data_IF_001097261404
#
_entry.id   IF_001097261404
#
_cell.length_a   1.000
_cell.length_b   1.000
_cell.length_c   1.000
_cell.angle_alpha   90.00
_cell.angle_beta   90.00
_cell.angle_gamma   90.00
#
_symmetry.space_group_name_H-M   'P 1'
#
loop_
_entity.id
_entity.type
_entity.pdbx_description
1 polymer ?
#
# COMPACT_ATOMS: atom_id res chain seq x y z
N UNK A 1 -11.10 -1.91 -29.34
CA UNK A 1 -9.87 -0.37 -28.76
C UNK A 1 -10.06 0.77 -29.51
N UNK A 2 -10.48 1.73 -29.68
CA UNK A 2 -10.52 2.76 -30.40
C UNK A 2 -9.92 3.70 -29.71
N UNK A 3 -8.67 4.22 -30.50
CA UNK A 3 -8.20 5.27 -29.93
C UNK A 3 -8.65 6.42 -30.54
N UNK A 4 -9.15 7.18 -28.77
CA UNK A 4 -9.91 7.98 -29.16
C UNK A 4 -8.65 9.32 -29.64
N UNK A 5 -8.18 9.54 -31.15
CA UNK A 5 -7.70 11.01 -30.97
C UNK A 5 -8.16 11.98 -30.68
N UNK A 6 -8.45 12.16 -29.39
CA UNK A 6 -8.60 13.59 -28.97
C UNK A 6 -7.50 15.00 -28.90
N UNK A 7 -6.68 14.45 -28.85
CA UNK A 7 -5.38 15.26 -29.38
C UNK A 7 -5.23 15.95 -30.45
N UNK A 8 -5.53 15.69 -31.58
CA UNK A 8 -4.96 16.23 -32.76
C UNK A 8 -6.63 17.12 -33.03
N UNK A 9 -7.69 17.13 -33.08
CA UNK A 9 -8.83 18.04 -32.57
C UNK A 9 -8.67 19.74 -32.12
N UNK A 10 -7.77 19.57 -30.88
CA UNK A 10 -7.78 20.11 -29.97
C UNK A 10 -6.49 21.16 -30.46
N UNK A 11 -5.37 20.58 -30.97
CA UNK A 11 -4.47 21.03 -31.25
C UNK A 11 -4.33 21.55 -32.32
N UNK A 12 -5.46 21.45 -33.98
CA UNK A 12 -5.83 22.22 -34.96
C UNK A 12 -6.53 23.17 -34.45
N UNK A 13 -7.73 23.07 -33.77
CA UNK A 13 -8.45 24.66 -33.10
C UNK A 13 -7.14 25.21 -32.82
N UNK A 14 -6.92 25.04 -31.52
CA UNK A 14 -5.90 25.98 -30.95
C UNK A 14 -4.73 26.56 -31.94
N UNK A 15 -4.36 25.84 -32.97
CA UNK A 15 -3.50 26.49 -33.99
C UNK A 15 -3.79 27.71 -34.64
N UNK A 16 -5.39 27.09 -35.42
CA UNK A 16 -6.42 27.97 -36.35
C UNK A 16 -6.57 29.37 -35.07
N UNK A 17 -6.87 29.29 -34.06
CA UNK A 17 -7.02 30.46 -32.90
C UNK A 17 -5.77 31.46 -33.30
N UNK A 18 -4.63 30.53 -32.89
CA UNK A 18 -3.68 31.09 -32.57
C UNK A 18 -3.34 31.98 -34.28
N UNK A 19 -3.03 31.83 -35.20
CA UNK A 19 -3.50 32.10 -36.79
C UNK A 19 -4.21 32.93 -36.84
N UNK A 20 -5.35 33.26 -36.56
CA UNK A 20 -6.70 34.12 -36.94
C UNK A 20 -6.00 35.40 -35.44
N UNK A 21 -5.79 35.29 -34.53
CA UNK A 21 -4.87 36.42 -33.48
C UNK A 21 -3.84 36.85 -33.94
N UNK A 22 -2.98 36.20 -34.85
CA UNK A 22 -1.63 37.00 -35.44
C UNK A 22 -2.42 37.58 -36.35
N UNK A 23 -3.51 37.45 -37.44
CA UNK A 23 -3.95 38.07 -38.40
C UNK A 23 -4.47 39.35 -38.00
N UNK A 24 -4.60 39.58 -37.16
CA UNK A 24 -5.98 40.44 -35.81
C UNK A 24 -4.71 41.78 -35.47
N UNK A 25 -3.70 40.61 -34.92
CA UNK A 25 -2.74 41.84 -34.45
C UNK A 25 -1.94 42.60 -35.57
N UNK A 26 -1.34 41.98 -36.95
CA UNK A 26 -1.01 42.14 -38.08
C UNK A 26 -2.17 43.49 -38.40
N UNK A 27 -3.07 43.13 -38.68
CA UNK A 27 -3.74 44.64 -39.30
C UNK A 27 -4.45 45.56 -38.01
N UNK A 28 -3.90 45.50 -37.52
CA UNK A 28 -3.64 46.33 -35.79
C UNK A 28 -2.69 47.36 -36.44
N UNK A 29 -1.22 45.87 -35.70
CA UNK A 29 -0.14 46.93 -36.41
C UNK A 29 -0.04 47.95 -37.62
N UNK A 30 -0.30 47.18 -39.02
CA UNK A 30 -0.73 47.90 -40.21
C UNK A 30 -1.39 49.38 -40.07
N UNK A 31 -2.52 48.97 -39.27
CA UNK A 31 -3.73 50.46 -39.43
C UNK A 31 -2.97 51.35 -38.43
N UNK A 32 -2.43 51.02 -37.56
CA UNK A 32 -0.94 52.18 -36.98
C UNK A 32 -0.23 52.60 -37.78
N UNK A 33 0.65 52.05 -38.47
CA UNK A 33 1.70 51.93 -39.61
C UNK A 33 1.06 53.07 -40.54
N UNK A 34 0.47 52.48 -41.04
CA UNK A 34 -0.45 53.39 -42.14
C UNK A 34 -1.26 54.69 -42.02
N UNK A 35 -1.96 54.77 -40.02
CA UNK A 35 -2.05 55.86 -39.98
C UNK A 35 -0.60 57.40 -39.28
N UNK A 36 0.21 56.09 -39.12
CA UNK A 36 1.72 57.18 -38.66
C UNK A 36 1.99 58.03 -40.26
N UNK A 37 2.13 56.63 -41.47
CA UNK A 37 2.92 57.36 -42.84
C UNK A 37 1.30 58.46 -43.23
N UNK A 38 0.22 58.69 -42.54
CA UNK A 38 -0.64 59.53 -43.09
C UNK A 38 -0.31 60.58 -42.09
N UNK A 39 0.03 60.53 -41.06
CA UNK A 39 0.68 62.16 -39.99
C UNK A 39 2.06 62.65 -40.46
N UNK A 40 3.16 61.49 -41.02
CA UNK A 40 3.94 62.18 -41.66
C UNK A 40 4.11 62.37 -42.71
N UNK A 41 2.97 62.41 -43.35
CA UNK A 41 2.76 62.88 -44.60
C UNK A 41 1.97 64.33 -44.58
N UNK A 42 1.00 64.51 -43.60
CA UNK A 42 0.73 66.00 -43.47
C UNK A 42 1.79 66.66 -42.85
N UNK A 43 2.64 66.12 -41.69
CA UNK A 43 3.98 66.77 -41.07
C UNK A 43 5.07 67.76 -42.03
N UNK A 44 4.99 66.46 -43.26
CA UNK A 44 6.06 66.60 -44.20
C UNK A 44 4.97 68.23 -45.33
N UNK A 45 4.10 68.03 -45.54
CA UNK A 45 3.21 68.87 -46.23
C UNK A 45 3.43 70.94 -45.39
N UNK A 46 3.72 70.68 -44.53
CA UNK A 46 3.15 71.53 -43.46
C UNK A 46 4.89 71.97 -43.66
N UNK A 47 5.98 71.79 -43.33
CA UNK A 47 6.66 71.88 -43.33
C UNK A 47 7.67 72.76 -44.73
N UNK A 48 6.85 72.37 -46.23
CA UNK A 48 7.03 72.51 -47.36
C UNK A 48 6.32 73.83 -47.42
N UNK A 49 5.23 74.33 -46.60
CA UNK A 49 4.47 75.84 -46.25
C UNK A 49 3.52 75.35 -46.81
N UNK A 50 2.34 74.28 -46.74
CA UNK A 50 0.98 74.44 -47.23
C UNK A 50 0.49 74.36 -45.53
N UNK A 51 -0.39 75.41 -45.53
CA UNK A 51 -1.29 75.12 -44.56
C UNK A 51 -2.04 73.93 -44.10
N UNK A 52 -2.08 73.48 -43.28
CA UNK A 52 -2.85 71.98 -42.96
C UNK A 52 -4.36 72.30 -42.75
N UNK A 53 -5.19 71.65 -43.64
CA UNK A 53 -6.51 71.69 -42.82
C UNK A 53 -7.12 71.17 -41.43
N UNK A 54 -7.39 72.24 -40.74
CA UNK A 54 -7.84 72.14 -38.90
C UNK A 54 -8.77 71.02 -39.02
N UNK A 55 -9.71 70.59 -39.98
CA UNK A 55 -10.51 69.66 -39.55
C UNK A 55 -10.11 68.04 -40.12
N UNK A 56 -8.73 68.18 -40.51
CA UNK A 56 -8.18 66.63 -41.18
C UNK A 56 -7.42 66.47 -39.29
N UNK A 57 -6.62 67.64 -39.14
CA UNK A 57 -6.37 67.33 -38.31
C UNK A 57 -6.88 67.32 -36.83
N UNK A 58 -8.18 67.11 -36.61
CA UNK A 58 -9.22 67.24 -35.63
C UNK A 58 -9.34 65.57 -35.78
N UNK A 59 -9.34 64.94 -36.78
CA UNK A 59 -9.89 63.88 -37.39
C UNK A 59 -9.04 62.65 -37.49
N UNK A 60 -7.32 62.98 -37.52
CA UNK A 60 -6.17 62.72 -36.92
C UNK A 60 -6.36 62.32 -35.81
N UNK A 61 -6.29 63.13 -35.08
CA UNK A 61 -6.56 63.68 -33.46
C UNK A 61 -7.16 62.34 -32.74
N UNK A 62 -8.72 62.60 -33.22
CA UNK A 62 -9.52 61.31 -32.79
C UNK A 62 -9.06 59.78 -33.25
N UNK A 63 -8.63 59.88 -34.13
CA UNK A 63 -8.20 58.38 -34.92
C UNK A 63 -6.85 57.66 -33.97
N UNK A 64 -6.43 59.02 -33.51
CA UNK A 64 -5.04 58.49 -32.52
C UNK A 64 -5.32 58.12 -31.26
N UNK A 65 -6.37 58.70 -30.87
CA UNK A 65 -7.26 58.26 -29.60
C UNK A 65 -7.68 57.03 -29.43
N UNK A 66 -8.55 56.87 -30.85
CA UNK A 66 -8.60 55.67 -30.89
C UNK A 66 -8.10 54.62 -31.22
N UNK A 67 -6.91 54.61 -31.59
CA UNK A 67 -5.69 53.45 -32.14
C UNK A 67 -5.40 52.69 -31.16
N UNK A 68 -4.81 54.11 -29.77
CA UNK A 68 -3.74 54.31 -28.46
C UNK A 68 -4.59 53.28 -27.42
N UNK A 69 -5.80 53.50 -27.40
CA UNK A 69 -7.29 53.17 -26.68
C UNK A 69 -7.17 51.71 -26.93
N UNK A 70 -7.86 51.32 -27.79
CA UNK A 70 -7.87 49.45 -28.84
C UNK A 70 -6.34 49.18 -28.60
N UNK A 71 -5.19 49.65 -29.21
CA UNK A 71 -4.12 48.93 -28.47
C UNK A 71 -3.43 48.75 -26.93
N UNK A 72 -3.86 49.50 -26.02
CA UNK A 72 -4.18 49.69 -24.90
C UNK A 72 -4.66 48.02 -23.99
N UNK A 73 -6.06 48.62 -24.53
CA UNK A 73 -7.00 47.42 -24.35
C UNK A 73 -6.72 46.03 -24.45
N UNK A 74 -6.53 45.61 -25.93
CA UNK A 74 -6.03 44.53 -26.78
C UNK A 74 -4.26 43.62 -25.65
N UNK A 75 -3.98 45.05 -25.39
CA UNK A 75 -2.71 44.44 -24.89
C UNK A 75 -2.65 43.81 -23.13
N UNK A 76 -3.80 44.67 -22.23
CA UNK A 76 -4.47 44.42 -21.28
C UNK A 76 -5.05 43.13 -20.98
N UNK A 77 -5.70 42.87 -22.15
CA UNK A 77 -6.73 41.40 -22.11
C UNK A 77 -5.83 40.33 -22.67
N UNK A 78 -4.99 40.59 -23.57
CA UNK A 78 -3.56 39.67 -23.53
C UNK A 78 -2.78 39.84 -22.35
N UNK A 79 -2.65 40.21 -21.40
CA UNK A 79 -1.78 40.14 -19.71
C UNK A 79 -2.83 39.25 -19.33
N UNK A 80 -3.89 39.38 -18.81
CA UNK A 80 -5.00 38.73 -18.26
C UNK A 80 -5.11 37.62 -18.49
N UNK A 81 -5.30 37.27 -20.03
CA UNK A 81 -5.83 35.88 -20.38
C UNK A 81 -3.84 35.14 -20.20
N UNK A 82 -2.75 35.27 -20.54
CA UNK A 82 -1.95 34.72 -20.00
C UNK A 82 -1.68 34.33 -18.57
N UNK A 83 -1.79 35.34 -17.90
CA UNK A 83 -1.99 35.38 -16.16
C UNK A 83 -2.47 34.12 -15.75
N UNK A 84 -3.67 33.63 -16.72
CA UNK A 84 -5.15 33.05 -16.41
C UNK A 84 -4.30 31.59 -16.60
N UNK A 85 -3.67 31.51 -18.06
CA UNK A 85 -3.30 30.07 -18.33
C UNK A 85 -2.16 29.90 -17.82
N UNK A 86 -1.44 30.48 -17.25
CA UNK A 86 0.43 30.28 -16.61
C UNK A 86 -0.48 29.78 -15.69
N UNK A 87 -1.74 30.47 -14.46
CA UNK A 87 -1.91 30.23 -13.41
C UNK A 87 -3.15 28.57 -13.13
N UNK A 88 -3.44 28.41 -14.65
CA UNK A 88 -4.24 27.50 -14.76
C UNK A 88 -3.67 26.18 -15.16
N UNK A 89 -2.04 26.16 -15.62
CA UNK A 89 -1.45 25.50 -16.18
C UNK A 89 -0.70 25.14 -14.84
N UNK A 90 -0.14 25.91 -13.89
CA UNK A 90 1.22 25.62 -12.95
C UNK A 90 -0.02 24.71 -11.74
N UNK A 91 -1.42 25.05 -11.71
CA UNK A 91 -2.50 24.23 -10.96
C UNK A 91 -2.73 22.53 -11.28
N UNK A 92 -2.66 23.00 -12.58
CA UNK A 92 -2.59 21.49 -13.38
C UNK A 92 -1.53 20.32 -13.10
N UNK A 93 -0.51 21.24 -13.46
CA UNK A 93 0.97 20.86 -13.31
C UNK A 93 1.00 20.30 -11.58
N UNK A 94 0.98 20.87 -10.47
CA UNK A 94 0.96 20.26 -9.21
C UNK A 94 -0.31 19.39 -8.63
N UNK A 95 -1.66 19.72 -9.68
CA UNK A 95 -2.23 18.56 -9.68
C UNK A 95 -1.77 17.38 -10.13
N UNK A 96 -1.21 17.03 -11.22
CA UNK A 96 -0.73 15.95 -12.23
C UNK A 96 0.41 14.95 -11.05
N UNK A 97 1.40 16.19 -10.47
CA UNK A 97 2.59 15.83 -9.45
C UNK A 97 1.90 14.77 -8.42
N UNK A 98 0.72 15.53 -7.65
CA UNK A 98 0.14 14.92 -6.39
C UNK A 98 -0.37 13.58 -6.70
N UNK A 99 -0.86 13.71 -7.41
CA UNK A 99 -1.84 12.07 -8.22
C UNK A 99 -0.87 11.21 -8.49
N UNK A 100 -0.01 11.72 -9.40
CA UNK A 100 1.54 10.67 -9.83
C UNK A 100 2.25 10.42 -8.63
N UNK A 101 2.56 10.81 -7.49
CA UNK A 101 3.24 10.78 -6.40
C UNK A 101 2.17 9.87 -5.26
N UNK A 102 0.85 10.08 -5.29
CA UNK A 102 0.08 8.77 -4.73
C UNK A 102 0.33 7.56 -5.20
N UNK A 103 -0.05 7.95 -6.41
CA UNK A 103 -0.15 6.26 -7.08
C UNK A 103 1.21 5.79 -7.20
N UNK A 104 2.68 6.34 -7.40
CA UNK A 104 3.40 5.49 -7.02
C UNK A 104 3.91 4.85 -6.09
N UNK A 105 3.23 5.64 -4.61
CA UNK A 105 3.03 5.56 -3.19
C UNK A 105 2.19 4.16 -2.96
N UNK A 106 0.98 4.21 -3.89
CA UNK A 106 -0.15 2.65 -3.89
C UNK A 106 0.86 1.64 -4.21
N UNK A 107 1.64 1.98 -5.98
CA UNK A 107 2.23 0.70 -6.49
C UNK A 107 3.31 0.45 -5.91
N UNK A 108 3.27 0.93 -5.27
CA UNK A 108 5.28 0.40 -4.19
C UNK A 108 4.48 -0.45 -2.97
N UNK A 109 3.81 0.46 -2.74
CA UNK A 109 3.25 -0.95 -1.10
C UNK A 109 2.29 -2.12 -1.63
N UNK A 110 1.96 -2.25 -3.14
CA UNK A 110 1.29 -3.85 -3.67
C UNK A 110 2.23 -4.13 -3.59
N UNK A 111 3.58 -3.59 -4.58
CA UNK A 111 4.77 -4.37 -4.87
C UNK A 111 5.11 -4.77 -3.58
N UNK A 112 5.47 -3.97 -2.72
CA UNK A 112 6.14 -4.85 -1.33
C UNK A 112 5.24 -5.98 -0.76
N UNK A 113 3.56 -5.69 -1.16
CA UNK A 113 2.77 -6.91 -0.31
C UNK A 113 3.05 -7.91 -1.57
N UNK A 114 2.87 -7.62 -2.63
CA UNK A 114 3.31 -8.84 -3.98
C UNK A 114 4.39 -9.87 -3.46
N UNK A 115 5.73 -9.00 -3.30
CA UNK A 115 7.09 -9.40 -3.07
C UNK A 115 6.88 -10.31 -1.72
N UNK A 116 5.99 -9.98 -0.28
CA UNK A 116 6.19 -10.76 0.65
C UNK A 116 5.34 -11.92 0.55
N UNK A 117 3.99 -11.79 -0.17
CA UNK A 117 3.64 -13.15 -0.42
C UNK A 117 3.97 -14.24 -1.71
N UNK A 118 4.75 -14.01 -2.52
CA UNK A 118 5.90 -14.33 -3.38
C UNK A 118 6.64 -15.22 -2.25
N UNK A 119 7.03 -14.44 -1.54
CA UNK A 119 8.57 -15.34 -0.52
C UNK A 119 7.73 -16.39 0.41
N UNK A 120 6.10 -15.81 1.06
CA UNK A 120 5.71 -17.22 1.55
C UNK A 120 5.72 -18.10 0.56
N UNK A 121 5.05 -17.90 -0.74
CA UNK A 121 4.89 -19.22 -1.29
C UNK A 121 5.85 -20.11 -1.80
N UNK A 122 7.00 -19.26 -1.95
CA UNK A 122 8.35 -19.70 -1.99
C UNK A 122 8.65 -20.58 -1.08
N UNK A 123 9.01 -20.68 0.27
CA UNK A 123 8.75 -20.67 1.49
C UNK A 123 7.88 -22.54 1.83
N UNK A 124 6.73 -22.19 1.52
CA UNK A 124 5.83 -23.21 1.57
C UNK A 124 6.16 -24.00 0.44
N UNK A 125 6.13 -24.16 -0.76
CA UNK A 125 6.63 -24.78 -2.14
C UNK A 125 8.51 -25.73 -1.40
N UNK A 126 9.00 -24.88 -1.25
CA UNK A 126 10.30 -25.85 -0.09
C UNK A 126 9.99 -26.66 0.99
N UNK A 127 9.06 -26.65 1.96
CA UNK A 127 8.81 -27.11 2.65
C UNK A 127 7.66 -28.40 2.42
N UNK A 128 6.79 -28.36 1.25
CA UNK A 128 6.18 -29.28 0.96
C UNK A 128 6.80 -30.48 -0.49
N UNK A 129 8.06 -29.69 -0.70
CA UNK A 129 9.53 -30.47 -1.50
C UNK A 129 10.34 -31.21 0.04
N UNK A 130 10.06 -30.58 1.06
CA UNK A 130 11.37 -31.41 1.88
C UNK A 130 9.69 -32.44 2.05
N UNK A 131 8.61 -32.09 2.73
CA UNK A 131 7.45 -33.26 2.42
C UNK A 131 7.44 -34.47 2.46
N UNK A 132 7.50 -34.08 1.18
CA UNK A 132 7.26 -35.01 -0.15
C UNK A 132 8.91 -35.81 -0.60
N UNK A 133 9.83 -35.01 -0.27
CA UNK A 133 11.06 -36.20 -0.36
C UNK A 133 11.15 -36.89 1.40
N UNK A 134 10.62 -36.44 2.39
CA UNK A 134 10.62 -37.52 3.55
C UNK A 134 9.51 -38.38 3.44
N UNK A 135 8.36 -38.34 2.76
CA UNK A 135 7.66 -39.45 2.37
C UNK A 135 7.85 -40.29 1.19
N UNK A 136 8.33 -39.95 0.40
CA UNK A 136 9.67 -40.80 -0.27
C UNK A 136 10.55 -41.39 -0.15
N UNK A 137 11.43 -40.91 0.69
CA UNK A 137 12.22 -42.18 1.86
C UNK A 137 11.49 -42.41 2.67
N UNK A 138 10.35 -42.20 3.32
CA UNK A 138 9.88 -43.25 4.22
C UNK A 138 9.56 -44.00 3.76
N UNK A 139 8.53 -44.08 2.02
CA UNK A 139 8.48 -45.18 1.30
C UNK A 139 9.40 -46.09 0.86
N UNK A 140 10.26 -45.40 0.60
CA UNK A 140 11.07 -46.44 -0.64
C UNK A 140 12.82 -47.00 1.00
N UNK A 141 12.35 -46.68 2.13
CA UNK A 141 13.31 -47.39 2.96
C UNK A 141 12.74 -48.59 3.24
N UNK A 142 13.63 -49.45 3.19
CA UNK A 142 13.20 -50.90 4.08
C UNK A 142 12.14 -51.27 4.96
N UNK A 143 11.48 -52.09 4.82
CA UNK A 143 10.00 -52.61 5.56
C UNK A 143 10.63 -53.18 6.95
N UNK A 144 11.95 -53.07 7.06
CA UNK A 144 12.77 -53.22 8.32
C UNK A 144 13.27 -52.55 9.09
N UNK A 145 13.85 -51.63 9.81
CA UNK A 145 14.61 -50.57 10.87
C UNK A 145 15.48 -51.82 11.96
N UNK A 146 16.92 -51.27 11.28
CA UNK A 146 17.44 -51.78 12.28
C UNK A 146 18.14 -51.06 13.28
N UNK A 147 18.33 -50.84 15.05
CA UNK A 147 18.17 -50.55 15.72
C UNK A 147 19.23 -51.27 16.77
N UNK A 148 20.49 -50.37 17.17
CA UNK A 148 20.64 -51.47 18.04
C UNK A 148 20.25 -50.64 19.47
N UNK A 149 21.03 -50.99 20.98
CA UNK A 149 20.43 -50.23 21.91
C UNK A 149 20.84 -49.27 22.45
N UNK A 150 22.13 -48.88 22.11
CA UNK A 150 22.33 -46.99 22.14
C UNK A 150 21.62 -46.59 21.39
N UNK A 151 21.62 -46.83 20.17
CA UNK A 151 20.40 -45.93 19.34
C UNK A 151 19.34 -45.92 19.39
N UNK A 152 18.74 -46.51 20.33
CA UNK A 152 17.23 -46.50 20.74
C UNK A 152 17.28 -45.72 22.27
N UNK A 153 18.25 -45.72 22.57
CA UNK A 153 18.18 -44.90 24.16
C UNK A 153 18.83 -43.51 23.81
N UNK A 154 19.17 -43.21 22.80
CA UNK A 154 19.64 -42.22 22.24
C UNK A 154 18.76 -41.23 21.55
N UNK A 155 17.68 -42.48 20.92
CA UNK A 155 16.13 -41.73 20.03
C UNK A 155 15.24 -41.32 21.25
N UNK A 156 15.50 -42.29 22.45
CA UNK A 156 14.22 -42.26 23.14
C UNK A 156 14.29 -41.67 24.83
N UNK A 157 15.57 -40.82 24.53
CA UNK A 157 16.31 -40.09 25.94
C UNK A 157 15.93 -40.79 27.38
N UNK A 158 16.27 -42.51 26.87
CA UNK A 158 16.72 -42.93 28.43
C UNK A 158 14.91 -43.26 28.74
N UNK A 159 13.65 -42.85 28.06
CA UNK A 159 12.42 -44.09 27.95
C UNK A 159 12.61 -45.44 28.42
N UNK A 160 12.00 -46.08 29.50
CA UNK A 160 12.12 -47.28 29.57
C UNK A 160 12.29 -48.38 28.30
N UNK A 161 13.55 -48.76 28.21
CA UNK A 161 14.15 -49.43 26.82
C UNK A 161 13.05 -50.47 26.54
N UNK A 162 12.90 -51.26 27.84
CA UNK A 162 12.20 -52.23 27.33
C UNK A 162 10.41 -52.39 27.03
N UNK A 163 10.09 -51.23 26.77
CA UNK A 163 8.67 -50.97 26.18
C UNK A 163 8.74 -50.94 24.93
N UNK A 164 9.76 -50.31 24.38
CA UNK A 164 10.28 -50.26 22.80
C UNK A 164 10.46 -51.17 22.00
N UNK A 165 11.25 -52.17 23.05
CA UNK A 165 11.80 -53.18 22.50
C UNK A 165 10.61 -54.29 22.34
N UNK A 166 10.10 -54.55 23.08
CA UNK A 166 8.75 -55.45 22.69
C UNK A 166 7.77 -55.17 21.99
N UNK A 167 8.20 -54.30 20.73
CA UNK A 167 7.40 -54.13 19.71
C UNK A 167 8.62 -54.06 18.50
N UNK A 168 9.80 -54.98 18.49
CA UNK A 168 11.00 -55.49 17.51
C UNK A 168 10.94 -56.91 17.51
N UNK A 169 11.23 -57.74 16.39
CA UNK A 169 12.12 -58.76 15.85
C UNK A 169 13.36 -58.59 17.22
N UNK A 170 13.84 -59.45 17.92
CA UNK A 170 15.12 -58.97 18.00
C UNK A 170 16.18 -60.25 16.76
N UNK A 171 17.24 -60.01 16.74
CA UNK A 171 18.56 -60.38 15.33
C UNK A 171 19.35 -61.06 15.90
N UNK A 172 19.68 -61.83 16.15
CA UNK A 172 20.81 -62.71 17.08
C UNK A 172 22.08 -61.37 17.38
N UNK A 173 22.43 -61.49 18.71
CA UNK A 173 23.54 -60.81 18.98
C UNK A 173 24.74 -61.93 19.04
N UNK A 174 25.90 -61.51 17.68
CA UNK A 174 26.94 -61.95 17.46
C UNK A 174 28.15 -61.02 18.47
N UNK A 175 28.59 -61.15 19.24
CA UNK A 175 29.49 -59.98 20.26
C UNK A 175 29.14 -58.73 20.88
N UNK A 176 27.83 -59.34 21.78
CA UNK A 176 27.46 -58.53 22.92
C UNK A 176 26.37 -57.08 23.21
N UNK A 177 26.38 -56.84 21.23
CA UNK A 177 25.44 -56.01 20.71
C UNK A 177 24.01 -56.49 20.59
N UNK A 178 23.16 -56.08 21.11
CA UNK A 178 21.45 -56.69 21.06
C UNK A 178 21.36 -55.51 19.84
N UNK A 179 20.79 -56.04 18.36
CA UNK A 179 20.37 -55.32 17.49
C UNK A 179 18.94 -55.81 17.07
N UNK A 180 18.13 -54.49 17.38
CA UNK A 180 16.31 -54.63 17.27
C UNK A 180 15.86 -54.74 16.09
N UNK A 181 15.23 -55.29 15.35
CA UNK A 181 14.38 -54.95 14.33
C UNK A 181 12.86 -54.58 14.23
N UNK A 182 12.82 -53.38 13.58
CA UNK A 182 11.21 -52.81 13.50
C UNK A 182 10.80 -52.62 12.12
N UNK A 183 9.42 -53.56 12.39
CA UNK A 183 8.61 -53.76 11.09
C UNK A 183 8.16 -52.48 10.59
N UNK A 184 8.18 -52.09 9.84
CA UNK A 184 7.02 -50.82 9.34
C UNK A 184 5.40 -50.90 9.27
N UNK A 185 5.15 -52.45 9.33
CA UNK A 185 3.74 -52.62 9.01
C UNK A 185 2.77 -52.28 10.16
N UNK A 186 3.10 -51.64 11.02
CA UNK A 186 2.08 -51.43 12.54
C UNK A 186 2.46 -50.10 12.87
N UNK A 187 2.80 -49.38 11.91
CA UNK A 187 2.67 -47.61 12.25
C UNK A 187 1.84 -47.00 11.92
N UNK A 188 0.94 -47.59 10.73
CA UNK A 188 -0.61 -46.56 10.75
C UNK A 188 -1.65 -47.31 12.30
N UNK A 189 -1.07 -48.00 12.46
CA UNK A 189 -1.91 -48.50 13.85
C UNK A 189 -1.04 -47.84 15.06
N UNK A 190 -0.32 -47.67 15.29
CA UNK A 190 0.32 -46.96 16.42
C UNK A 190 0.36 -45.31 16.42
N UNK A 191 0.21 -44.71 14.92
CA UNK A 191 -0.16 -43.51 14.70
C UNK A 191 -1.52 -43.29 14.94
N UNK A 192 -2.66 -43.85 14.65
CA UNK A 192 -3.56 -44.07 15.56
C UNK A 192 -4.18 -44.11 17.04
N UNK A 193 -3.40 -44.73 17.38
CA UNK A 193 -3.22 -45.27 19.11
C UNK A 193 -2.42 -43.86 19.29
N UNK A 194 -1.57 -43.34 18.86
CA UNK A 194 -0.55 -41.71 19.30
C UNK A 194 -1.89 -40.70 19.24
N UNK A 195 -2.75 -40.65 18.16
CA UNK A 195 -3.50 -39.92 17.75
C UNK A 195 -5.01 -40.07 18.34
N UNK A 196 -5.34 -41.42 19.31
CA UNK A 196 -5.89 -41.33 20.06
C UNK A 196 -5.74 -40.61 21.71
N UNK A 197 -4.53 -40.89 22.17
CA UNK A 197 -3.73 -40.71 23.42
C UNK A 197 -3.34 -39.17 23.18
N UNK A 198 -3.26 -38.91 22.27
CA UNK A 198 -3.00 -37.25 22.05
C UNK A 198 -4.71 -36.65 22.31
N UNK A 199 -5.67 -36.89 21.59
CA UNK A 199 -7.11 -36.49 22.00
C UNK A 199 -7.08 -36.88 23.31
N UNK A 200 -7.26 -38.02 23.92
CA UNK A 200 -7.39 -37.91 25.43
C UNK A 200 -6.57 -37.19 26.37
N UNK A 201 -5.31 -36.74 26.01
CA UNK A 201 -4.36 -35.96 26.78
C UNK A 201 -5.08 -34.49 26.80
N UNK A 202 -5.78 -34.23 25.55
CA UNK A 202 -5.62 -32.55 25.08
C UNK A 202 -7.72 -32.44 26.04
N UNK A 203 -8.05 -33.13 26.09
CA UNK A 203 -9.63 -33.03 27.00
C UNK A 203 -8.63 -33.54 28.06
N UNK A 204 -7.95 -33.86 28.74
CA UNK A 204 -8.10 -34.71 30.31
C UNK A 204 -7.48 -32.64 30.70
N UNK A 205 -6.24 -32.03 29.83
CA UNK A 205 -6.01 -30.57 29.91
C UNK A 205 -7.16 -29.82 29.65
N UNK A 206 -8.18 -29.62 28.89
CA UNK A 206 -9.59 -28.96 28.97
C UNK A 206 -10.70 -29.61 30.55
N UNK A 207 -10.49 -30.74 30.52
CA UNK A 207 -10.86 -30.90 31.94
C UNK A 207 -10.20 -30.08 33.23
N UNK A 208 -9.13 -30.12 33.09
CA UNK A 208 -8.19 -29.37 34.24
C UNK A 208 -8.59 -28.06 34.36
N UNK A 209 -8.36 -27.59 32.87
CA UNK A 209 -8.30 -25.54 33.36
C UNK A 209 -10.50 -25.52 33.49
N UNK A 210 -11.20 -26.24 33.26
CA UNK A 210 -12.36 -25.69 33.48
C UNK A 210 -12.25 -25.96 35.11
N UNK A 211 -11.61 -26.68 35.50
CA UNK A 211 -11.73 -27.50 37.07
C UNK A 211 -10.83 -26.06 37.63
N UNK A 212 -9.87 -25.84 36.98
CA UNK A 212 -8.97 -24.88 37.77
C UNK A 212 -9.70 -23.52 37.58
N UNK A 213 -10.37 -22.88 36.39
CA UNK A 213 -11.17 -21.75 36.53
C UNK A 213 -12.52 -22.00 37.50
N UNK A 214 -12.75 -22.87 37.69
CA UNK A 214 -14.44 -22.89 38.51
C UNK A 214 -13.60 -22.79 40.31
N UNK A 215 -12.52 -23.23 40.21
CA UNK A 215 -11.96 -23.53 41.64
C UNK A 215 -11.41 -21.63 41.41
N UNK A 216 -10.74 -21.08 41.00
CA UNK A 216 -10.13 -19.34 40.65
C UNK A 216 -11.58 -18.80 41.19
N UNK A 217 -12.93 -19.34 40.36
CA UNK A 217 -14.24 -18.60 41.07
C UNK A 217 -14.80 -18.77 42.34
N UNK A 218 -14.61 -20.06 42.85
CA UNK A 218 -14.91 -20.18 44.41
C UNK A 218 -14.20 -19.26 45.16
N UNK A 219 -12.45 -19.28 44.65
CA UNK A 219 -12.14 -18.56 45.89
C UNK A 219 -12.14 -16.95 46.00
N UNK A 220 -12.37 -16.86 44.32
CA UNK A 220 -12.78 -15.14 44.24
C UNK A 220 -14.35 -14.99 45.67
N UNK A 221 -14.84 -15.30 45.29
CA UNK A 221 -16.03 -15.82 46.28
C UNK A 221 -15.79 -15.69 47.46
N UNK A 222 -15.00 -16.14 48.19
CA UNK A 222 -14.48 -16.70 49.32
C UNK A 222 -13.98 -15.22 49.86
N UNK A 223 -13.28 -14.91 48.76
CA UNK A 223 -11.61 -13.73 49.08
C UNK A 223 -12.97 -12.49 49.40
N UNK A 224 -13.95 -12.56 48.50
CA UNK A 224 -14.43 -11.29 48.41
C UNK A 224 -15.38 -10.96 50.11
N UNK A 225 -15.80 -12.44 50.24
CA UNK A 225 -16.75 -12.26 51.35
C UNK A 225 -15.75 -12.05 52.76
N UNK A 226 -14.61 -12.56 52.71
CA UNK A 226 -13.46 -12.14 53.77
C UNK A 226 -13.39 -11.05 53.75
N UNK A 227 -13.50 -10.21 52.49
CA UNK A 227 -12.85 -9.13 52.82
C UNK A 227 -13.89 -8.14 53.31
N UNK A 228 -15.33 -8.24 52.81
CA UNK A 228 -16.69 -7.83 53.46
C UNK A 228 -16.70 -7.81 54.52
N UNK A 229 -16.18 -8.81 54.93
CA UNK A 229 -16.08 -9.31 56.53
C UNK A 229 -15.28 -8.31 57.75
N UNK A 230 -14.24 -8.03 57.12
CA UNK A 230 -13.11 -7.59 57.37
C UNK A 230 -13.21 -6.24 57.24
N UNK A 231 -13.76 -5.94 56.37
CA UNK A 231 -14.85 -3.97 56.02
C UNK A 231 -15.54 -3.97 56.95
N UNK A 232 -16.46 -4.86 57.38
CA UNK A 232 -17.61 -4.67 58.46
C UNK A 232 -17.29 -5.01 60.13
N UNK A 233 -16.37 -5.54 60.47
CA UNK A 233 -15.34 -5.58 61.31
C UNK A 233 -14.60 -4.34 61.88
N UNK A 234 -14.18 -3.65 61.01
CA UNK A 234 -13.28 -2.39 60.87
C UNK A 234 -13.84 -0.99 61.20
N UNK A 235 -15.29 -0.81 61.02
CA UNK A 235 -16.00 0.23 61.66
C UNK A 235 -15.71 1.74 61.15
N UNK A 236 -15.53 1.57 60.20
CA UNK A 236 -15.60 3.05 59.27
C UNK A 236 -17.10 3.40 59.14
N UNK A 237 -17.85 4.05 59.80
CA UNK A 237 -19.04 4.96 59.52
C UNK A 237 -18.21 6.18 59.52
N UNK A 238 -18.65 6.88 57.79
CA UNK A 238 -18.16 8.32 57.76
C UNK A 238 -18.29 8.76 55.94
N UNK A 239 -19.02 9.48 55.70
CA UNK A 239 -19.20 9.85 54.36
C UNK A 239 -17.86 10.76 53.76
N UNK A 240 -17.96 10.94 52.52
CA UNK A 240 -17.54 12.05 51.37
C UNK A 240 -16.25 12.31 51.03
N UNK A 241 -15.87 11.94 50.44
CA UNK A 241 -15.26 13.36 49.26
C UNK A 241 -15.20 13.26 48.18
N UNK A 242 -16.19 13.73 47.08
CA UNK A 242 -16.11 14.37 45.81
C UNK A 242 -14.19 14.39 45.50
N UNK A 243 -13.96 13.71 44.48
CA UNK A 243 -13.16 14.28 42.96
C UNK A 243 -13.61 14.47 41.80
N UNK A 244 -13.95 15.92 41.28
CA UNK A 244 -14.09 16.17 40.59
C UNK A 244 -13.39 15.62 39.40
N UNK A 245 -14.34 15.67 38.04
CA UNK A 245 -13.74 15.33 36.70
C UNK A 245 -15.17 16.05 36.07
#
# INVERSE_FOLDING_TARGET
MERISVSGRATNEIEAIVANRRKVYDVDIEQYLEFRKELWAVSNSVKLGKAADPNRLKELALTLERLQTRLGLNVRLEKLKYSRLSSENEHMDMLIDSQLSGLVTQMDSENRRLRLTTDRLKRDYRKKLQLNRLIRNFKSAESLIKLDSAQISALFNNAEIEDVVKHSSQVDGRQGQKTYTFRKQNLSASCRELEKAIESKKAECAALRISINSNREKWLKISQRIKFVAESLSGVDGDDMEVES
#
